data_IF_635555692621
#
_entry.id   IF_635555692621
#
_cell.length_a   1.000
_cell.length_b   1.000
_cell.length_c   1.000
_cell.angle_alpha   90.00
_cell.angle_beta   90.00
_cell.angle_gamma   90.00
#
_symmetry.space_group_name_H-M   'P 1'
#
loop_
_entity.id
_entity.type
_entity.pdbx_description
1 polymer ?
#
# COMPACT_ATOMS: atom_id res chain seq x y z
N UNK A 1 -8.60 21.22 2.63
CA UNK A 1 -8.56 19.45 1.76
C UNK A 1 -8.18 19.07 2.92
N UNK A 2 -9.17 17.28 3.03
CA UNK A 2 -8.95 16.18 4.09
C UNK A 2 -7.29 15.59 3.74
N UNK A 3 -6.70 15.47 4.59
CA UNK A 3 -5.50 15.06 4.73
C UNK A 3 -5.60 13.33 5.01
N UNK A 4 -5.22 12.48 3.70
CA UNK A 4 -5.59 10.84 3.48
C UNK A 4 -4.44 10.28 3.83
N UNK A 5 -4.57 9.42 4.50
CA UNK A 5 -3.51 8.70 5.17
C UNK A 5 -3.43 7.08 4.51
N UNK A 6 -2.27 6.52 3.52
CA UNK A 6 -2.41 5.69 2.80
C UNK A 6 -1.65 4.30 3.98
N UNK A 7 -2.14 3.21 4.07
CA UNK A 7 -1.61 2.12 5.01
C UNK A 7 -1.68 0.45 3.42
N UNK A 8 -0.48 0.55 3.66
CA UNK A 8 -0.44 -1.03 2.90
C UNK A 8 0.02 -2.14 4.05
N UNK A 9 -0.89 -2.91 4.57
CA UNK A 9 -0.48 -4.25 5.60
C UNK A 9 -0.75 -5.04 4.78
N UNK A 10 -0.85 -5.54 3.63
CA UNK A 10 -0.82 -6.84 2.58
C UNK A 10 0.93 -6.83 2.04
N UNK A 11 0.86 -7.80 1.11
CA UNK A 11 1.75 -7.68 0.18
C UNK A 11 2.60 -9.25 0.56
N UNK A 12 2.11 -10.18 1.39
CA UNK A 12 2.39 -11.12 1.84
C UNK A 12 1.90 -12.52 1.03
N UNK A 13 1.80 -12.18 -0.22
CA UNK A 13 1.52 -13.47 -1.07
C UNK A 13 1.94 -13.10 -2.40
N UNK A 14 2.54 -14.31 -3.22
CA UNK A 14 3.13 -13.88 -4.46
C UNK A 14 2.50 -15.13 -5.27
N UNK A 15 2.58 -15.62 -6.29
CA UNK A 15 2.22 -16.56 -7.47
C UNK A 15 3.11 -17.55 -6.91
N UNK A 16 4.15 -18.00 -6.38
CA UNK A 16 5.13 -19.00 -6.21
C UNK A 16 4.75 -18.82 -4.70
N UNK A 17 5.06 -18.04 -3.98
CA UNK A 17 5.00 -18.08 -2.09
C UNK A 17 4.11 -17.51 -1.19
N UNK A 18 3.54 -17.78 -0.29
CA UNK A 18 3.18 -16.68 0.41
C UNK A 18 3.71 -17.16 2.30
N UNK A 19 4.45 -16.39 2.41
CA UNK A 19 5.46 -15.45 3.35
C UNK A 19 4.73 -14.54 3.98
N UNK A 20 3.76 -14.72 5.49
CA UNK A 20 3.06 -13.81 6.31
C UNK A 20 4.08 -13.33 6.88
N UNK A 21 5.38 -14.28 7.72
CA UNK A 21 6.60 -13.70 8.46
C UNK A 21 6.57 -12.24 7.65
N UNK A 22 6.52 -11.83 6.58
CA UNK A 22 7.47 -10.60 6.37
C UNK A 22 6.00 -9.54 6.08
N UNK A 23 5.27 -9.59 6.69
CA UNK A 23 4.36 -8.70 7.40
C UNK A 23 3.89 -8.18 8.64
N UNK A 24 4.34 -6.71 8.58
CA UNK A 24 4.35 -6.38 10.17
C UNK A 24 2.92 -6.81 10.56
N UNK A 25 2.92 -6.98 12.26
CA UNK A 25 1.48 -7.46 11.96
C UNK A 25 0.29 -6.67 12.39
N UNK A 26 -0.78 -7.20 12.11
CA UNK A 26 -2.37 -6.76 11.48
C UNK A 26 -2.74 -5.78 13.07
N UNK A 27 -2.05 -6.16 13.93
CA UNK A 27 -2.42 -5.98 15.15
C UNK A 27 -1.88 -4.47 15.60
N UNK A 28 -0.41 -4.37 15.27
CA UNK A 28 0.43 -3.09 15.01
C UNK A 28 -0.75 -2.12 14.08
N UNK A 29 -0.63 -2.52 12.66
CA UNK A 29 -1.68 -1.52 11.86
C UNK A 29 -2.92 -1.39 12.44
N UNK A 30 -3.69 -1.91 13.18
CA UNK A 30 -4.64 -1.82 14.06
C UNK A 30 -4.66 -0.81 15.28
N UNK A 31 -3.58 -0.63 16.31
CA UNK A 31 -2.79 0.21 16.92
C UNK A 31 -2.51 1.62 16.29
N UNK A 32 -2.10 1.38 15.16
CA UNK A 32 -1.48 2.70 14.23
C UNK A 32 -2.63 3.32 14.12
N UNK A 33 -3.66 2.79 13.15
CA UNK A 33 -4.95 3.54 12.62
C UNK A 33 -5.46 4.21 14.09
N UNK A 34 -5.84 3.47 14.89
CA UNK A 34 -6.09 4.07 16.47
C UNK A 34 -5.50 5.64 16.66
N UNK A 35 -4.06 5.87 16.66
CA UNK A 35 -3.62 6.67 17.05
C UNK A 35 -4.12 7.73 15.62
N UNK A 36 -4.03 7.46 15.01
CA UNK A 36 -4.43 8.75 13.80
C UNK A 36 -5.78 9.19 14.00
N UNK A 37 -6.63 7.75 14.37
CA UNK A 37 -8.17 8.41 15.15
C UNK A 37 -8.13 9.15 15.86
N UNK A 38 -7.30 9.18 17.14
CA UNK A 38 -7.17 9.93 18.15
C UNK A 38 -6.60 11.36 17.78
N UNK A 39 -5.15 11.41 16.71
CA UNK A 39 -4.74 12.67 16.75
C UNK A 39 -5.48 13.27 15.90
N UNK A 40 -6.16 13.46 15.36
CA UNK A 40 -6.84 14.17 14.24
C UNK A 40 -7.63 13.78 13.04
N UNK A 41 -8.67 14.16 12.26
CA UNK A 41 -9.71 14.23 11.63
C UNK A 41 -9.03 13.48 9.97
N UNK A 42 -8.14 12.37 9.92
CA UNK A 42 -7.88 11.70 8.57
C UNK A 42 -8.62 10.71 8.35
N UNK A 43 -8.15 10.89 6.96
CA UNK A 43 -9.29 9.75 6.51
C UNK A 43 -8.34 8.87 6.05
N UNK A 44 -8.70 7.64 6.31
CA UNK A 44 -7.31 6.28 6.09
C UNK A 44 -8.29 5.34 5.08
N UNK A 45 -6.95 5.26 4.14
CA UNK A 45 -7.21 3.88 3.02
C UNK A 45 -6.37 3.09 3.22
N UNK A 46 -6.85 1.90 2.71
CA UNK A 46 -5.96 0.45 3.18
C UNK A 46 -5.46 0.17 1.36
N UNK A 47 -4.51 0.29 0.92
CA UNK A 47 -3.82 -0.19 -0.31
C UNK A 47 -3.82 -1.38 -0.06
N UNK A 48 -4.62 -2.52 -1.10
CA UNK A 48 -4.54 -3.91 -0.45
C UNK A 48 -5.08 -4.22 -2.30
N UNK A 49 -4.22 -5.63 -2.13
CA UNK A 49 -4.52 -6.45 -3.27
C UNK A 49 -6.16 -7.40 -2.99
N UNK A 50 -6.49 -8.24 -3.96
CA UNK A 50 -8.14 -9.07 -3.75
C UNK A 50 -7.25 -10.07 -2.71
N UNK A 51 -6.79 -10.84 -2.99
CA UNK A 51 -5.95 -11.67 -1.89
C UNK A 51 -5.74 -11.41 -0.21
N UNK A 52 -5.63 -9.70 -0.15
CA UNK A 52 -5.02 -9.06 1.37
C UNK A 52 -6.13 -9.48 2.56
N UNK A 53 -7.17 -10.18 2.01
CA UNK A 53 -8.22 -10.29 2.82
C UNK A 53 -8.14 -10.83 4.45
N UNK A 54 -6.97 -11.38 4.05
CA UNK A 54 -7.13 -12.01 5.36
C UNK A 54 -6.48 -11.22 6.80
N UNK A 55 -5.79 -10.65 6.29
CA UNK A 55 -5.34 -9.25 6.86
C UNK A 55 -5.72 -7.82 6.86
N UNK A 56 -7.07 -7.43 5.94
CA UNK A 56 -7.56 -6.20 5.54
C UNK A 56 -8.73 -6.33 6.75
N UNK A 57 -9.46 -7.38 6.52
CA UNK A 57 -11.07 -7.63 7.51
C UNK A 57 -10.71 -7.51 9.08
N UNK A 58 -10.03 -7.67 9.84
CA UNK A 58 -9.48 -7.33 11.34
C UNK A 58 -9.37 -6.11 10.95
N UNK A 59 -8.44 -4.82 10.51
CA UNK A 59 -8.94 -3.42 10.17
C UNK A 59 -10.19 -3.12 10.53
N UNK A 60 -11.29 -3.27 9.05
CA UNK A 60 -12.09 -2.87 8.95
C UNK A 60 -13.18 -3.23 9.90
N UNK A 61 -13.29 -4.43 10.89
CA UNK A 61 -13.74 -4.93 11.63
C UNK A 61 -13.97 -3.61 12.93
N UNK A 62 -12.74 -3.42 13.02
CA UNK A 62 -12.45 -2.18 14.14
C UNK A 62 -12.73 -0.82 13.57
N UNK A 63 -12.22 -0.65 12.52
CA UNK A 63 -12.69 0.65 11.81
C UNK A 63 -13.21 1.01 10.68
N UNK A 64 -14.10 0.50 10.46
CA UNK A 64 -15.31 0.67 9.83
C UNK A 64 -15.32 1.70 8.81
N UNK A 65 -14.52 2.82 8.85
CA UNK A 65 -14.59 4.02 8.06
C UNK A 65 -13.26 4.03 7.30
N UNK A 66 -12.48 3.19 7.30
CA UNK A 66 -11.48 3.05 6.11
C UNK A 66 -11.94 2.73 4.82
N UNK A 67 -11.14 3.23 3.61
CA UNK A 67 -11.32 3.08 2.53
C UNK A 67 -11.10 1.48 2.21
N UNK A 68 -11.73 0.51 1.52
CA UNK A 68 -11.09 -0.43 1.16
C UNK A 68 -10.29 -0.73 -0.24
N UNK A 69 -9.37 -0.84 -0.53
CA UNK A 69 -9.29 -0.75 -2.28
C UNK A 69 -9.21 -1.95 -3.02
N UNK A 70 -9.06 -3.26 -1.82
CA UNK A 70 -8.61 -4.47 -2.85
C UNK A 70 -10.03 -4.96 -3.84
N UNK A 71 -11.20 -4.32 -4.33
CA UNK A 71 -11.82 -4.43 -5.36
C UNK A 71 -10.96 -3.15 -6.49
N UNK A 72 -10.19 -2.42 -6.34
CA UNK A 72 -9.91 -1.61 -7.37
C UNK A 72 -9.05 -1.70 -8.33
N UNK A 73 -8.70 -1.79 -9.30
CA UNK A 73 -7.20 -1.64 -10.04
C UNK A 73 -6.22 -1.08 -10.08
N UNK A 74 -5.12 -1.31 -10.23
CA UNK A 74 -3.97 -1.04 -10.30
C UNK A 74 -3.72 0.42 -10.31
N UNK A 75 -4.37 1.28 -12.02
CA UNK A 75 -4.59 2.25 -12.28
C UNK A 75 -5.41 3.30 -11.04
N UNK A 76 -6.51 2.48 -10.55
CA UNK A 76 -7.33 3.80 -9.67
C UNK A 76 -6.90 3.45 -8.83
N UNK A 77 -6.16 2.66 -7.68
CA UNK A 77 -5.05 2.22 -6.90
C UNK A 77 -3.92 3.60 -6.69
N UNK A 78 -3.23 4.03 -7.90
CA UNK A 78 -2.34 4.75 -8.42
C UNK A 78 -2.90 6.40 -8.29
N UNK A 79 -4.17 6.19 -8.69
CA UNK A 79 -4.80 7.72 -8.77
C UNK A 79 -4.72 8.08 -7.55
N UNK A 80 -5.36 7.23 -6.13
CA UNK A 80 -5.77 7.45 -4.91
C UNK A 80 -4.66 7.88 -4.26
N UNK A 81 -3.12 7.44 -4.39
CA UNK A 81 -2.20 7.56 -4.29
C UNK A 81 -1.61 8.60 -4.13
N UNK A 82 -1.75 9.21 -5.59
CA UNK A 82 -1.56 10.21 -5.96
C UNK A 82 -2.10 11.92 -4.92
N UNK A 83 -3.17 11.12 -4.24
CA UNK A 83 -4.08 12.36 -3.30
C UNK A 83 -3.60 11.84 -1.77
N UNK A 84 -2.62 11.08 -1.59
CA UNK A 84 -2.69 10.84 -0.13
C UNK A 84 -1.39 11.65 0.26
N UNK A 85 -1.62 12.08 1.59
CA UNK A 85 -0.26 12.82 2.08
C UNK A 85 1.23 12.23 2.79
N UNK A 86 0.92 10.86 3.15
CA UNK A 86 1.82 9.87 2.84
C UNK A 86 1.46 8.01 2.49
N UNK A 87 2.48 7.47 2.96
CA UNK A 87 1.73 5.95 2.71
C UNK A 87 2.60 5.32 4.01
N UNK A 88 1.94 4.51 4.80
CA UNK A 88 3.23 3.65 5.32
C UNK A 88 2.57 2.00 5.32
N UNK A 89 3.71 1.52 4.84
CA UNK A 89 3.46 -0.06 4.74
C UNK A 89 4.35 -1.28 4.19
N UNK A 90 4.58 -2.51 4.48
CA UNK A 90 5.81 -3.38 4.26
C UNK A 90 6.31 -2.76 2.60
N UNK A 91 7.61 -3.64 2.88
CA UNK A 91 8.32 -3.49 1.73
C UNK A 91 7.25 -4.82 0.76
N UNK A 92 6.32 -3.90 -0.66
CA UNK A 92 5.81 -4.48 -0.93
C UNK A 92 5.58 -3.83 -1.75
N UNK A 93 4.62 -4.44 -3.29
CA UNK A 93 4.54 -2.89 -4.33
C UNK A 93 4.08 -2.27 -4.20
N UNK A 94 2.91 -1.86 -3.50
CA UNK A 94 2.38 -0.34 -3.02
C UNK A 94 3.20 0.71 -2.77
N UNK A 95 4.59 0.58 -2.22
CA UNK A 95 5.40 1.23 -1.53
C UNK A 95 6.14 1.72 -2.86
N UNK A 96 6.40 0.86 -3.89
CA UNK A 96 6.76 1.56 -5.65
C UNK A 96 6.13 2.10 -6.37
N UNK A 97 4.49 2.01 -6.28
CA UNK A 97 3.79 2.75 -6.60
C UNK A 97 3.60 3.82 -5.99
N UNK A 98 3.38 4.30 -4.87
CA UNK A 98 3.32 5.59 -3.84
C UNK A 98 4.50 6.37 -4.22
N UNK A 99 5.53 6.03 -4.33
CA UNK A 99 7.09 6.60 -4.65
C UNK A 99 6.87 6.97 -5.99
N UNK A 100 6.70 5.86 -7.09
CA UNK A 100 5.92 6.55 -8.76
C UNK A 100 5.35 7.62 -8.82
N UNK A 101 4.51 7.70 -7.12
CA UNK A 101 3.06 9.09 -7.41
C UNK A 101 4.10 10.37 -6.84
N UNK A 102 5.29 10.23 -6.28
CA UNK A 102 5.40 11.30 -5.47
C UNK A 102 4.93 11.30 -3.93
N UNK A 103 4.37 10.58 -4.06
CA UNK A 103 4.03 10.22 -2.22
C UNK A 103 5.04 9.94 -1.13
N UNK A 104 5.09 10.75 0.03
CA UNK A 104 6.40 10.32 1.08
C UNK A 104 5.81 9.23 1.63
N UNK A 105 6.87 8.30 1.69
CA UNK A 105 6.57 6.88 1.20
C UNK A 105 7.35 6.27 2.83
N UNK A 106 6.73 5.52 3.77
CA UNK A 106 7.56 4.74 4.84
C UNK A 106 7.59 3.42 4.72
N UNK A 107 8.54 2.67 4.63
CA UNK A 107 8.24 1.16 4.20
C UNK A 107 8.84 0.41 5.47
N UNK A 108 7.77 -0.51 5.72
CA UNK A 108 8.78 -1.51 6.83
C UNK A 108 9.49 -2.68 6.39
N UNK A 109 10.52 -2.53 6.75
CA UNK A 109 11.37 -3.84 6.51
C UNK A 109 12.28 -4.71 7.64
N UNK A 110 12.01 -6.10 7.48
CA UNK A 110 12.68 -7.12 8.53
C UNK A 110 13.08 -7.83 7.44
N UNK A 111 12.83 -9.12 6.93
CA UNK A 111 13.36 -9.56 6.47
C UNK A 111 14.69 -9.33 5.51
N UNK A 112 14.25 -8.49 4.06
CA UNK A 112 14.84 -8.00 3.23
C UNK A 112 15.65 -6.42 4.14
N UNK A 113 17.43 -6.39 3.50
CA UNK A 113 18.00 -5.38 3.68
C UNK A 113 17.34 -4.24 3.08
N UNK A 114 17.22 -2.96 3.63
CA UNK A 114 16.44 -1.72 2.71
C UNK A 114 18.13 -1.00 2.21
N UNK A 115 19.29 -1.10 2.64
CA UNK A 115 20.20 -0.79 1.89
C UNK A 115 20.24 -0.95 0.82
N UNK A 116 20.50 -2.11 0.36
CA UNK A 116 20.39 -3.35 -0.51
C UNK A 116 19.38 -2.70 -1.91
N UNK A 117 17.71 -3.14 -1.32
CA UNK A 117 16.50 -2.88 -2.11
C UNK A 117 15.75 -2.06 -2.09
N UNK A 118 16.01 -1.00 -1.20
CA UNK A 118 14.62 -0.08 -0.94
C UNK A 118 15.62 0.99 -1.66
N UNK A 119 14.37 1.26 -2.06
CA UNK A 119 14.61 2.90 -3.35
C UNK A 119 15.21 4.43 -2.34
N UNK A 120 16.52 4.70 -2.83
CA UNK A 120 17.19 6.06 -2.58
C UNK A 120 16.69 7.05 -2.84
N UNK A 121 15.17 7.17 -2.65
CA UNK A 121 14.37 8.59 -2.66
C UNK A 121 14.36 9.30 -1.84
N UNK A 122 14.39 10.48 -1.75
CA UNK A 122 14.48 11.69 -0.40
C UNK A 122 13.27 11.56 0.15
N UNK A 123 12.13 11.25 -0.44
CA UNK A 123 10.84 11.23 0.11
C UNK A 123 10.60 9.37 1.06
N UNK A 124 11.35 8.31 0.80
CA UNK A 124 11.61 7.29 1.39
C UNK A 124 12.33 7.10 2.41
N UNK A 125 11.39 6.89 3.53
CA UNK A 125 11.90 6.46 4.86
C UNK A 125 12.10 4.99 4.73
N UNK A 126 12.69 4.40 5.09
CA UNK A 126 13.36 2.82 4.97
C UNK A 126 13.14 2.39 6.68
N UNK A 127 12.54 1.96 7.23
CA UNK A 127 11.97 1.29 8.75
C UNK A 127 12.37 0.42 8.68
N UNK A 128 13.72 0.19 9.71
CA UNK A 128 14.28 -1.63 9.90
C UNK A 128 15.68 -1.52 11.06
N UNK A 129 15.06 -2.49 11.73
CA UNK A 129 15.68 -2.66 13.02
C UNK A 129 16.77 -4.18 12.87
N UNK A 130 17.87 -3.60 13.06
CA UNK A 130 19.17 -4.81 12.44
C UNK A 130 19.03 -5.53 13.98
N UNK A 131 18.41 -7.12 13.68
CA UNK A 131 18.60 -7.79 15.10
C UNK A 131 19.54 -9.04 14.58
N UNK A 132 19.98 -10.18 15.37
CA UNK A 132 20.34 -11.13 14.88
C UNK A 132 19.80 -11.63 13.67
N UNK A 133 18.54 -12.12 13.33
CA UNK A 133 18.00 -13.11 12.84
C UNK A 133 17.71 -12.29 11.10
N UNK A 134 18.42 -10.71 10.91
CA UNK A 134 17.88 -10.09 9.83
C UNK A 134 18.80 -8.76 9.97
N UNK A 135 19.26 -8.64 8.81
CA UNK A 135 18.46 -9.00 7.31
C UNK A 135 18.58 -10.65 6.51
N UNK A 136 17.74 -11.87 6.58
CA UNK A 136 18.12 -13.01 6.11
C UNK A 136 17.49 -13.21 4.69
N UNK A 137 17.23 -11.81 3.75
CA UNK A 137 16.86 -12.20 2.58
C UNK A 137 18.46 -12.75 2.04
N UNK A 138 18.80 -13.52 0.99
CA UNK A 138 19.68 -13.46 0.13
C UNK A 138 19.50 -13.97 -1.17
N UNK A 139 19.75 -13.60 -2.10
CA UNK A 139 19.48 -13.43 -3.47
C UNK A 139 18.16 -14.40 -4.12
N UNK A 140 17.24 -14.11 -3.50
CA UNK A 140 15.68 -14.56 -3.76
C UNK A 140 14.89 -15.61 -3.01
N UNK A 141 15.42 -15.87 -2.10
CA UNK A 141 15.60 -16.99 -1.24
C UNK A 141 15.66 -16.28 0.34
N UNK A 142 14.12 -17.13 1.30
CA UNK A 142 13.88 -15.99 2.42
C UNK A 142 14.30 -18.24 3.46
N UNK A 143 14.92 -18.33 4.42
CA UNK A 143 14.94 -19.22 5.53
C UNK A 143 13.34 -19.44 5.99
N UNK A 144 13.59 -20.55 6.29
CA UNK A 144 12.19 -20.64 6.79
C UNK A 144 12.23 -20.35 8.69
N UNK A 145 10.81 -19.80 8.31
CA UNK A 145 10.78 -18.07 9.58
C UNK A 145 9.14 -18.47 9.92
N UNK A 146 8.91 -18.59 11.33
CA UNK A 146 7.43 -18.90 12.21
C UNK A 146 7.33 -17.51 13.01
N UNK A 147 8.23 -16.68 13.31
CA UNK A 147 8.46 -15.97 14.36
C UNK A 147 8.92 -14.67 13.83
N UNK A 148 8.46 -13.66 13.09
CA UNK A 148 8.93 -12.49 12.46
C UNK A 148 9.18 -11.17 13.13
N UNK A 149 10.30 -12.01 14.66
CA UNK A 149 10.86 -10.78 15.26
C UNK A 149 11.58 -9.65 14.88
N UNK A 150 11.59 -9.69 13.45
CA UNK A 150 12.54 -8.33 13.03
C UNK A 150 11.29 -7.72 12.67
N UNK A 151 10.11 -7.58 12.28
CA UNK A 151 9.16 -6.52 11.71
C UNK A 151 8.27 -6.03 13.13
N UNK A 152 8.00 -7.77 14.08
CA UNK A 152 8.03 -6.87 15.57
C UNK A 152 8.68 -5.88 16.55
N UNK A 153 9.68 -6.10 16.32
CA UNK A 153 10.84 -5.00 16.95
C UNK A 153 10.81 -3.99 16.09
N UNK A 154 10.14 -3.46 15.16
CA UNK A 154 9.88 -2.09 14.58
C UNK A 154 7.97 -2.00 15.23
N UNK A 155 8.55 -1.00 16.37
CA UNK A 155 7.30 -0.67 16.88
C UNK A 155 6.18 0.46 16.86
N UNK A 156 5.01 0.44 16.81
CA UNK A 156 3.88 1.55 16.96
C UNK A 156 4.49 2.71 17.27
N UNK A 157 5.05 2.51 18.63
CA UNK A 157 5.73 4.22 18.67
C UNK A 157 6.68 4.92 17.73
N UNK A 158 7.63 3.87 17.31
CA UNK A 158 8.85 4.14 16.53
C UNK A 158 7.99 5.08 15.40
N UNK A 159 7.40 3.82 14.73
CA UNK A 159 6.25 4.16 13.34
C UNK A 159 5.73 5.72 13.66
N UNK A 160 4.62 5.97 14.55
CA UNK A 160 4.22 7.22 14.56
C UNK A 160 4.89 7.93 15.14
N UNK A 161 6.12 7.98 16.07
CA UNK A 161 6.91 9.25 16.11
C UNK A 161 7.41 10.19 14.72
N UNK A 162 8.16 8.96 14.01
CA UNK A 162 8.49 9.26 12.60
C UNK A 162 7.27 9.94 11.81
N UNK A 163 6.07 9.27 11.56
CA UNK A 163 4.93 9.66 10.54
C UNK A 163 4.28 11.14 11.14
N UNK A 164 4.21 11.47 12.88
CA UNK A 164 3.77 12.21 13.30
C UNK A 164 4.39 13.65 12.91
N UNK A 165 5.79 13.79 12.85
CA UNK A 165 6.63 14.80 12.66
C UNK A 165 6.35 15.42 10.76
N UNK A 166 6.02 14.74 9.91
CA UNK A 166 5.82 14.87 8.60
C UNK A 166 4.39 14.91 8.30
N UNK A 167 3.66 15.03 9.37
CA UNK A 167 2.42 15.23 9.15
C UNK A 167 1.46 16.56 9.35
N UNK A 168 1.25 17.40 7.86
CA UNK A 168 1.23 18.81 8.13
C UNK A 168 0.24 19.48 9.21
N UNK A 169 1.15 19.94 10.18
CA UNK A 169 0.17 20.59 11.16
C UNK A 169 -0.79 21.91 10.67
N UNK A 170 -0.35 21.92 9.29
CA UNK A 170 -1.73 22.99 8.61
C UNK A 170 -1.65 22.41 7.63
N UNK A 171 -2.82 22.65 6.95
CA UNK A 171 -3.24 21.78 5.21
C UNK A 171 -2.41 23.13 4.58
N UNK A 172 -1.39 22.43 3.49
CA UNK A 172 -1.01 23.63 2.89
C UNK A 172 -2.14 23.80 1.58
N UNK A 173 -2.17 24.76 1.37
CA UNK A 173 -3.18 24.67 -0.09
C UNK A 173 -1.68 24.49 -1.19
N UNK A 174 -2.97 23.47 -1.84
CA UNK A 174 -2.59 22.97 -3.04
C UNK A 174 -1.86 24.86 -3.76
N UNK A 175 -0.27 24.55 -3.97
CA UNK A 175 -0.02 26.02 -4.63
C UNK A 175 -1.26 25.66 -6.33
N UNK A 176 -1.88 26.43 -7.06
CA UNK A 176 -2.77 26.50 -7.77
C UNK A 176 -1.84 26.51 -8.84
N UNK A 177 -1.94 25.27 -9.30
CA UNK A 177 -0.88 25.03 -10.77
C UNK A 177 -1.08 25.20 -11.81
N UNK A 178 -0.65 26.63 -11.74
CA UNK A 178 -0.47 27.42 -13.39
C UNK A 178 0.24 26.11 -14.17
N UNK A 179 -0.27 25.27 -14.43
CA UNK A 179 -0.17 23.96 -15.66
C UNK A 179 -0.51 23.51 -16.17
N UNK A 180 -1.79 24.00 -17.32
CA UNK A 180 -2.53 23.22 -17.87
C UNK A 180 -1.72 22.11 -18.65
N UNK A 181 -1.87 20.82 -18.67
CA UNK A 181 -1.21 20.10 -19.11
C UNK A 181 -2.23 19.61 -19.84
N UNK A 182 -2.09 20.04 -20.97
CA UNK A 182 -2.83 19.81 -22.12
C UNK A 182 -3.08 18.38 -22.21
N UNK A 183 -4.00 17.43 -22.34
CA UNK A 183 -4.78 16.20 -22.21
C UNK A 183 -4.16 15.91 -23.74
N UNK A 184 -3.21 14.96 -24.16
CA UNK A 184 -2.78 15.42 -25.75
C UNK A 184 -3.76 13.67 -25.53
N UNK A 185 -5.05 13.53 -26.63
CA UNK A 185 -5.69 12.37 -26.76
C UNK A 185 -4.46 11.18 -27.24
N UNK A 186 -4.74 10.10 -26.29
CA UNK A 186 -4.41 9.04 -26.59
C UNK A 186 -4.73 8.77 -28.47
N UNK A 187 -4.53 8.25 -29.38
CA UNK A 187 -5.11 7.35 -30.13
C UNK A 187 -5.74 6.47 -30.27
N UNK A 188 -7.09 6.05 -30.87
CA UNK A 188 -7.66 5.36 -30.06
C UNK A 188 -7.74 4.04 -30.47
N UNK A 189 -6.57 3.35 -30.79
CA UNK A 189 -6.20 2.20 -31.85
C UNK A 189 -5.98 1.15 -31.33
N UNK A 190 -5.81 0.59 -29.99
CA UNK A 190 -5.79 -0.07 -29.51
C UNK A 190 -6.94 -0.24 -28.24
N UNK A 191 -8.07 -1.39 -28.43
CA UNK A 191 -8.42 -2.22 -27.48
C UNK A 191 -9.72 -3.07 -28.30
N UNK A 192 -9.70 -3.78 -29.29
CA UNK A 192 -10.09 -4.61 -30.02
C UNK A 192 -10.83 -5.49 -29.21
N UNK A 193 -11.94 -6.22 -28.44
CA UNK A 193 -12.38 -6.91 -27.34
C UNK A 193 -13.28 -7.43 -28.51
N UNK A 194 -13.22 -9.11 -28.70
CA UNK A 194 -14.45 -9.70 -29.28
C UNK A 194 -15.32 -9.59 -28.57
N UNK A 195 -16.57 -9.04 -29.29
CA UNK A 195 -17.70 -9.27 -28.55
C UNK A 195 -18.32 -10.45 -28.11
N UNK A 196 -18.89 -11.04 -26.96
CA UNK A 196 -19.41 -12.19 -26.73
C UNK A 196 -21.02 -12.28 -28.07
N UNK A 197 -20.80 -13.61 -28.32
CA UNK A 197 -21.83 -13.90 -28.97
C UNK A 197 -23.19 -14.42 -28.29
N UNK A 198 -24.03 -13.54 -28.68
CA UNK A 198 -25.22 -14.17 -27.59
C UNK A 198 -26.39 -15.04 -28.44
N UNK A 199 -26.19 -16.63 -27.94
CA UNK A 199 -26.60 -17.23 -28.50
C UNK A 199 -28.74 -17.21 -28.74
N UNK A 200 -29.52 -17.12 -29.97
CA UNK A 200 -30.86 -16.60 -29.86
C UNK A 200 -31.72 -18.25 -30.44
N UNK A 201 -32.43 -18.41 -29.42
CA UNK A 201 -32.88 -19.47 -29.10
C UNK A 201 -34.51 -19.54 -30.85
N UNK A 202 -34.53 -20.13 -31.76
CA UNK A 202 -36.01 -20.60 -32.41
C UNK A 202 -35.77 -22.34 -33.33
N UNK A 203 -37.14 -23.08 -33.07
CA UNK A 203 -37.37 -24.25 -33.72
C UNK A 203 -38.09 -23.39 -35.38
N UNK A 204 -39.01 -24.13 -35.98
CA UNK A 204 -38.64 -25.58 -36.28
C UNK A 204 -39.09 -25.61 -38.07
N UNK A 205 -39.05 -26.62 -38.25
CA UNK A 205 -39.48 -27.24 -39.88
C UNK A 205 -38.01 -27.99 -41.16
N UNK A 206 -38.06 -28.88 -41.57
CA UNK A 206 -39.43 -29.85 -41.92
C UNK A 206 -38.95 -31.38 -41.40
#
# INVERSE_FOLDING_TARGET
EEVVIALAPGGGRNIKQTMLTRLWPVENFIELIGRFVIDGPYRIVLIAGPDDGAVIQPILERYRQCIDTRALSFGEKASILRRCSLLVGNDSAPIHIAMAMGVPTYSLWGPTNPKRYGDPLPSHTRLFKEIECSPCYNDGEFPECNDNRCLKAITVNEVWQVLQAELPREIPRPAASENSVSVREFPADIISVPRAVPGNPSRPTA
#
